data_IF_048572153944
#
_entry.id   IF_048572153944
#
_cell.length_a   1.000
_cell.length_b   1.000
_cell.length_c   1.000
_cell.angle_alpha   90.00
_cell.angle_beta   90.00
_cell.angle_gamma   90.00
#
_symmetry.space_group_name_H-M   'P 1'
#
loop_
_entity.id
_entity.type
_entity.pdbx_description
1 polymer ?
#
# COMPACT_ATOMS: atom_id res chain seq x y z
N UNK A 1 9.06 -7.14 38.51
CA UNK A 1 9.85 -6.46 37.58
C UNK A 1 10.56 -7.48 36.78
N UNK A 2 9.74 -8.14 35.94
CA UNK A 2 10.55 -9.48 35.19
C UNK A 2 9.00 -9.25 33.61
N UNK A 3 8.37 -8.30 33.71
CA UNK A 3 7.42 -7.89 32.57
C UNK A 3 7.63 -6.76 31.79
N UNK A 4 8.88 -5.85 32.33
CA UNK A 4 9.48 -4.59 31.14
C UNK A 4 10.55 -5.32 29.92
N UNK A 5 11.22 -6.67 30.56
CA UNK A 5 12.00 -7.64 29.86
C UNK A 5 11.16 -7.94 28.65
N UNK A 6 10.06 -8.56 28.54
CA UNK A 6 8.94 -9.10 27.84
C UNK A 6 8.65 -8.59 26.95
N UNK A 7 8.10 -7.15 27.14
CA UNK A 7 7.35 -6.29 26.46
C UNK A 7 8.20 -5.27 25.37
N UNK A 8 9.42 -5.13 26.13
CA UNK A 8 10.20 -4.76 25.27
C UNK A 8 10.87 -5.25 23.96
N UNK A 9 10.92 -6.89 24.05
CA UNK A 9 11.39 -7.68 23.14
C UNK A 9 10.19 -7.94 22.17
N UNK A 10 8.92 -8.01 22.46
CA UNK A 10 7.85 -8.39 22.05
C UNK A 10 7.71 -6.64 20.69
N UNK A 11 7.63 -5.41 21.83
CA UNK A 11 8.04 -4.22 20.76
C UNK A 11 8.92 -4.34 19.87
N UNK A 12 10.28 -4.89 20.21
CA UNK A 12 11.33 -4.89 18.63
C UNK A 12 11.07 -5.73 17.77
N UNK A 13 10.52 -7.05 18.02
CA UNK A 13 10.08 -7.77 17.30
C UNK A 13 9.08 -7.22 16.09
N UNK A 14 8.20 -6.30 16.90
CA UNK A 14 7.00 -5.82 15.93
C UNK A 14 7.94 -4.15 14.91
N UNK A 15 8.33 -3.65 15.99
CA UNK A 15 8.90 -2.93 14.79
C UNK A 15 9.71 -3.57 13.76
N UNK A 16 10.66 -4.65 13.48
CA UNK A 16 11.00 -5.32 12.95
C UNK A 16 10.50 -5.81 11.59
N UNK A 17 9.45 -5.82 12.04
CA UNK A 17 7.93 -7.04 11.74
C UNK A 17 7.67 -5.83 10.72
N UNK A 18 7.69 -4.70 11.21
CA UNK A 18 7.23 -3.79 9.92
C UNK A 18 7.76 -2.88 8.92
N UNK A 19 9.34 -2.97 9.44
CA UNK A 19 10.79 -2.45 8.47
C UNK A 19 10.20 -3.85 7.47
N UNK A 20 10.22 -4.72 7.97
CA UNK A 20 10.27 -5.99 6.89
C UNK A 20 9.00 -6.08 6.05
N UNK A 21 7.71 -5.42 6.34
CA UNK A 21 6.33 -5.44 5.54
C UNK A 21 6.69 -4.15 4.76
N UNK A 22 7.41 -2.81 5.46
CA UNK A 22 7.25 -1.93 4.43
C UNK A 22 8.38 -2.12 3.04
N UNK A 23 9.21 -2.51 3.76
CA UNK A 23 10.58 -2.78 2.55
C UNK A 23 9.78 -3.52 1.53
N UNK A 24 9.57 -4.90 1.95
CA UNK A 24 8.65 -6.07 0.86
C UNK A 24 7.54 -4.90 -0.28
N UNK A 25 6.60 -4.23 0.85
CA UNK A 25 5.72 -3.47 -0.12
C UNK A 25 6.48 -2.47 -1.02
N UNK A 26 7.50 -1.72 -0.65
CA UNK A 26 8.25 -1.02 -1.62
C UNK A 26 9.06 -2.18 -2.73
N UNK A 27 9.33 -3.46 -2.33
CA UNK A 27 10.06 -3.79 -3.63
C UNK A 27 9.39 -5.03 -3.87
N UNK A 28 8.08 -5.32 -3.68
CA UNK A 28 6.62 -5.47 -4.55
C UNK A 28 5.95 -4.63 -5.52
N UNK A 29 7.00 -4.52 -6.51
CA UNK A 29 6.89 -3.83 -7.74
C UNK A 29 7.06 -5.22 -8.44
N UNK A 30 5.67 -5.64 -9.40
CA UNK A 30 6.32 -6.53 -10.45
C UNK A 30 7.01 -6.59 -10.90
N UNK A 31 8.10 -7.18 -10.77
CA UNK A 31 9.44 -7.11 -11.88
C UNK A 31 9.28 -7.44 -13.32
N UNK A 32 8.00 -7.75 -13.45
CA UNK A 32 7.54 -7.67 -15.37
C UNK A 32 6.97 -5.94 -15.78
N UNK A 33 6.71 -5.46 -14.79
CA UNK A 33 5.87 -4.05 -15.00
C UNK A 33 6.93 -2.72 -15.01
N UNK A 34 7.23 -3.07 -16.19
CA UNK A 34 7.82 -1.30 -17.15
C UNK A 34 7.06 -0.37 -17.02
N UNK A 35 7.05 0.56 -15.75
CA UNK A 35 6.02 1.60 -16.19
C UNK A 35 7.31 2.95 -16.73
N UNK A 36 6.41 3.69 -18.28
CA UNK A 36 6.59 4.45 -18.20
C UNK A 36 6.73 6.04 -17.15
N UNK A 37 7.23 7.06 -17.14
CA UNK A 37 6.71 7.77 -16.25
C UNK A 37 5.67 8.58 -15.93
N UNK A 38 4.69 8.55 -17.27
CA UNK A 38 3.29 8.47 -17.14
C UNK A 38 2.40 7.73 -16.67
N UNK A 39 2.48 6.48 -16.86
CA UNK A 39 1.99 5.72 -16.31
C UNK A 39 2.48 5.60 -14.79
N UNK A 40 3.55 5.81 -14.43
CA UNK A 40 3.70 5.31 -12.93
C UNK A 40 3.13 6.64 -12.39
N UNK A 41 2.94 8.00 -12.53
CA UNK A 41 2.43 8.98 -12.67
C UNK A 41 0.85 8.86 -12.43
N UNK A 42 0.20 7.85 -13.23
CA UNK A 42 -1.49 7.17 -13.20
C UNK A 42 -1.72 6.49 -12.07
N UNK A 43 -0.68 6.13 -11.84
CA UNK A 43 -0.59 4.85 -10.73
C UNK A 43 -0.54 5.76 -9.24
N UNK A 44 0.51 6.53 -9.14
CA UNK A 44 0.70 7.25 -7.77
C UNK A 44 -0.45 8.29 -7.68
N UNK A 45 -1.52 8.64 -8.97
CA UNK A 45 -2.71 9.11 -8.43
C UNK A 45 -3.73 8.93 -7.92
N UNK A 46 -3.69 8.01 -8.76
CA UNK A 46 -4.86 6.64 -8.01
C UNK A 46 -4.61 6.27 -6.79
N UNK A 47 -4.05 6.00 -6.43
CA UNK A 47 -3.65 5.88 -4.54
C UNK A 47 -3.76 6.98 -3.77
N UNK A 48 -3.22 8.40 -4.55
CA UNK A 48 -3.96 9.48 -3.58
C UNK A 48 -5.48 9.93 -3.92
N UNK A 49 -6.12 9.48 -5.07
CA UNK A 49 -7.45 9.46 -5.10
C UNK A 49 -8.01 8.31 -4.64
N UNK A 50 -7.68 7.40 -3.93
CA UNK A 50 -8.20 6.30 -2.67
C UNK A 50 -8.17 7.11 -1.63
N UNK A 51 -6.97 7.41 -0.83
CA UNK A 51 -6.83 7.96 -0.01
C UNK A 51 -7.87 9.06 0.44
N UNK A 52 -8.10 9.80 -0.35
CA UNK A 52 -8.88 11.20 -0.71
C UNK A 52 -10.49 10.32 -0.50
N UNK A 53 -10.71 9.54 -0.80
CA UNK A 53 -12.15 8.68 -0.72
C UNK A 53 -12.54 9.05 -2.07
N UNK A 54 -12.40 9.23 -3.17
CA UNK A 54 -12.51 9.69 -4.33
C UNK A 54 -12.79 8.58 -5.38
N UNK A 55 -12.62 7.67 -5.38
CA UNK A 55 -13.07 6.77 -5.81
C UNK A 55 -14.71 6.04 -6.33
N UNK A 56 -15.08 5.81 -7.37
CA UNK A 56 -16.16 5.05 -7.62
C UNK A 56 -16.03 3.86 -7.42
N UNK A 57 -17.41 3.07 -7.47
CA UNK A 57 -17.05 1.64 -7.39
C UNK A 57 -17.18 1.56 -8.62
N UNK A 58 -16.40 0.13 -9.30
CA UNK A 58 -16.59 -0.36 -10.59
C UNK A 58 -17.85 -0.79 -11.02
N UNK A 59 -18.62 -0.86 -10.62
CA UNK A 59 -20.59 -0.81 -11.16
C UNK A 59 -21.20 0.26 -11.00
N UNK A 60 -20.45 1.75 -10.45
CA UNK A 60 -21.10 2.82 -10.47
C UNK A 60 -20.32 3.52 -12.06
N UNK A 61 -19.27 3.12 -11.94
CA UNK A 61 -18.06 3.35 -13.20
C UNK A 61 -18.98 2.79 -14.40
N UNK A 62 -19.25 1.36 -14.68
CA UNK A 62 -19.97 1.03 -15.82
C UNK A 62 -21.26 1.44 -15.98
N UNK A 63 -21.76 1.70 -15.12
CA UNK A 63 -23.23 2.45 -15.46
C UNK A 63 -23.22 3.76 -16.04
N UNK A 64 -22.18 5.01 -15.80
CA UNK A 64 -21.76 5.70 -16.15
C UNK A 64 -21.27 5.96 -17.68
N UNK A 65 -20.52 4.59 -17.98
CA UNK A 65 -20.30 4.31 -19.68
C UNK A 65 -21.68 3.40 -20.19
N UNK A 66 -22.58 3.49 -19.79
CA UNK A 66 -23.88 2.98 -20.34
C UNK A 66 -23.40 1.07 -20.42
N UNK A 67 -22.74 0.48 -19.44
CA UNK A 67 -22.38 -1.11 -19.04
C UNK A 67 -23.22 -1.95 -18.57
#
# INVERSE_FOLDING_TARGET
>A
MAETGFEERVIRELDSIKEQLTEIREHMVDIDCILTEEERKLVDESYENQKKENLISLSEFKKELGL
#
